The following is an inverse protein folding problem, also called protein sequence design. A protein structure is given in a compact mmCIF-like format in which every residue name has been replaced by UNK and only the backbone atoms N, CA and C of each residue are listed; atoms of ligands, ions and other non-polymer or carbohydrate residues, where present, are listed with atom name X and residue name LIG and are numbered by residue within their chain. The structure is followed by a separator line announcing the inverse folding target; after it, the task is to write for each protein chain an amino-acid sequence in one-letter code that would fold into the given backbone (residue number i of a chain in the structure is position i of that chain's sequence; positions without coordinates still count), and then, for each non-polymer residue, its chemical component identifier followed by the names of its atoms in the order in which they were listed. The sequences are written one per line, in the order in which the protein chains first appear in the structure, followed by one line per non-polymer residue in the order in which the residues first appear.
data_IF_628953582399
#
_entry.id   IF_628953582399
#
_cell.length_a   1.000
_cell.length_b   1.000
_cell.length_c   1.000
_cell.angle_alpha   90.00
_cell.angle_beta   90.00
_cell.angle_gamma   90.00
#
_symmetry.space_group_name_H-M   'P 1'
#
loop_
_entity.id
_entity.type
_entity.pdbx_description
1 polymer ?
#
# COMPACT_ATOMS: atom_id res chain seq x y z
N UNK A 1 -8.71 0.70 -14.77
CA UNK A 1 -9.76 1.20 -14.75
C UNK A 1 -11.16 0.67 -14.50
N UNK A 2 -12.07 0.57 -13.63
CA UNK A 2 -13.25 -0.34 -13.72
C UNK A 2 -14.30 0.00 -13.97
N UNK A 3 -15.18 -0.87 -14.37
CA UNK A 3 -16.80 -0.96 -15.95
C UNK A 3 -17.22 0.26 -15.39
N UNK A 4 -17.41 0.93 -14.13
CA UNK A 4 -17.92 2.52 -14.05
C UNK A 4 -16.86 3.59 -14.56
N UNK A 5 -15.70 3.22 -15.30
CA UNK A 5 -15.11 4.14 -15.59
C UNK A 5 -13.71 5.06 -14.92
N UNK A 6 -14.06 4.16 -13.63
CA UNK A 6 -12.66 5.29 -12.42
C UNK A 6 -12.15 4.56 -12.35
N UNK A 7 -11.10 4.88 -11.57
CA UNK A 7 -9.34 4.06 -10.97
C UNK A 7 -10.23 2.77 -9.96
N UNK A 8 -9.30 1.72 -10.78
CA UNK A 8 -9.77 0.61 -9.43
C UNK A 8 -9.29 0.08 -8.08
N UNK A 9 -10.01 -0.39 -6.90
CA UNK A 9 -9.26 -0.27 -5.73
C UNK A 9 -8.14 -0.60 -5.70
N UNK A 10 -7.34 -1.92 -6.81
CA UNK A 10 -6.41 -2.18 -7.22
C UNK A 10 -5.04 -1.13 -7.85
N UNK A 11 -6.00 -0.22 -8.76
CA UNK A 11 -5.46 0.63 -9.45
C UNK A 11 -4.60 1.80 -8.40
N UNK A 12 -5.19 1.89 -7.34
CA UNK A 12 -5.12 3.17 -6.44
C UNK A 12 -3.91 2.54 -5.65
N UNK A 13 -4.36 0.98 -5.41
CA UNK A 13 -3.11 0.19 -4.40
C UNK A 13 -1.93 0.36 -5.07
N UNK A 14 -1.69 -0.42 -6.36
CA UNK A 14 -0.55 -0.34 -7.64
C UNK A 14 0.16 1.27 -7.81
N UNK A 15 -0.79 2.34 -7.88
CA UNK A 15 -0.07 3.89 -7.40
C UNK A 15 0.59 3.92 -6.93
N UNK A 16 0.28 3.48 -5.65
CA UNK A 16 0.63 4.22 -4.34
C UNK A 16 1.84 3.34 -4.24
N UNK A 17 2.23 1.84 -4.40
CA UNK A 17 3.61 1.31 -4.21
C UNK A 17 4.12 1.49 -5.70
N UNK A 18 3.93 1.80 -6.45
CA UNK A 18 4.75 2.32 -7.91
C UNK A 18 5.25 3.23 -7.42
N UNK A 19 4.91 4.21 -6.65
CA UNK A 19 5.49 5.80 -6.40
C UNK A 19 6.14 5.33 -5.11
N UNK A 20 6.04 4.61 -4.14
CA UNK A 20 7.18 4.40 -3.25
C UNK A 20 8.10 3.73 -3.33
N UNK A 21 8.12 2.22 -4.83
CA UNK A 21 8.91 1.76 -5.70
C UNK A 21 10.29 2.89 -6.15
N UNK A 22 9.43 3.71 -6.71
CA UNK A 22 10.30 4.93 -7.48
C UNK A 22 10.78 6.04 -6.89
N UNK A 23 10.44 6.47 -5.56
CA UNK A 23 10.72 7.32 -4.46
C UNK A 23 12.00 6.50 -3.80
N UNK A 24 11.91 5.14 -3.63
CA UNK A 24 13.40 4.63 -3.71
C UNK A 24 14.88 4.73 -4.29
N UNK A 25 14.03 3.88 -5.75
CA UNK A 25 15.12 4.01 -7.03
C UNK A 25 15.40 5.61 -6.85
N UNK A 26 14.99 6.31 -6.77
CA UNK A 26 15.57 8.55 -6.93
C UNK A 26 16.19 8.37 -5.55
N UNK A 27 16.15 7.86 -4.82
CA UNK A 27 16.54 8.17 -3.45
C UNK A 27 18.02 6.89 -3.70
N UNK A 28 18.38 6.39 -4.56
CA UNK A 28 19.16 5.12 -4.79
C UNK A 28 19.60 3.84 -3.61
N UNK A 29 18.29 3.59 -3.07
CA UNK A 29 18.36 2.93 -2.19
C UNK A 29 16.93 1.95 -2.94
N UNK A 30 16.83 1.46 -4.00
CA UNK A 30 16.32 0.73 -4.98
C UNK A 30 15.92 -0.81 -4.83
N UNK A 31 15.25 -1.46 -5.24
CA UNK A 31 15.26 -2.92 -5.63
C UNK A 31 16.78 -3.90 -5.64
N UNK A 32 17.71 -2.49 -6.80
CA UNK A 32 18.93 -3.28 -6.97
C UNK A 32 19.89 -3.27 -5.52
N UNK A 33 19.80 -2.24 -4.81
CA UNK A 33 20.59 -1.71 -3.46
C UNK A 33 19.91 -2.95 -2.32
N UNK A 34 18.61 -3.11 -2.06
CA UNK A 34 18.10 -3.63 -1.45
C UNK A 34 18.57 -5.43 -1.81
N UNK A 35 18.64 -6.17 -2.86
CA UNK A 35 19.13 -7.31 -3.25
C UNK A 35 20.92 -7.44 -2.66
N UNK A 36 21.23 -6.22 -3.33
CA UNK A 36 22.98 -6.25 -2.76
C UNK A 36 23.04 -6.46 -1.32
N UNK A 37 22.22 -5.54 -0.08
CA UNK A 37 22.36 -5.34 0.89
C UNK A 37 21.46 -6.87 2.09
N UNK A 38 20.74 -7.87 0.88
CA UNK A 38 20.13 -8.71 1.62
C UNK A 38 18.50 -8.27 2.17
N UNK A 39 18.27 -7.44 1.56
CA UNK A 39 16.89 -6.78 2.31
C UNK A 39 15.77 -6.75 1.29
N UNK A 40 14.71 -6.47 2.18
CA UNK A 40 13.29 -6.39 1.25
C UNK A 40 12.10 -5.43 2.18
N UNK A 41 11.89 -4.65 1.89
CA UNK A 41 11.04 -3.89 2.68
C UNK A 41 9.63 -4.57 2.08
N UNK A 42 9.12 -5.14 2.92
CA UNK A 42 7.46 -5.87 2.59
C UNK A 42 6.56 -5.11 3.96
N UNK A 43 5.32 -5.09 3.31
CA UNK A 43 4.10 -4.25 3.62
C UNK A 43 3.81 -5.03 5.00
N UNK A 44 2.90 -4.14 6.09
CA UNK A 44 2.39 -5.07 7.16
C UNK A 44 0.76 -4.59 7.36
N UNK A 45 0.69 -3.35 7.05
CA UNK A 45 -1.03 -3.00 6.63
C UNK A 45 -1.07 -1.72 5.83
N UNK A 46 -2.06 -1.81 5.29
CA UNK A 46 -2.51 -0.33 4.93
C UNK A 46 -4.18 0.26 5.63
N UNK A 47 -4.35 0.81 5.62
CA UNK A 47 -5.40 2.05 5.78
C UNK A 47 -5.67 2.86 4.70
N UNK A 48 -6.46 2.37 3.99
CA UNK A 48 -6.64 3.20 2.44
C UNK A 48 -7.82 4.15 2.68
N UNK A 49 -8.19 5.37 2.86
CA UNK A 49 -9.94 6.47 3.14
C UNK A 49 -9.55 7.16 1.37
N UNK A 50 -10.97 6.67 1.15
CA UNK A 50 -11.29 6.73 -0.26
C UNK A 50 -12.47 7.79 -0.09
N UNK A 51 -12.30 9.44 -0.62
CA UNK A 51 -13.04 10.68 -0.87
C UNK A 51 -13.94 10.49 -2.40
N UNK A 52 -13.12 9.81 -3.37
CA UNK A 52 -13.86 10.06 -4.47
C UNK A 52 -12.46 8.87 -5.66
N UNK A 53 -12.85 8.03 -6.47
CA UNK A 53 -11.93 7.73 -7.39
C UNK A 53 -12.20 8.54 -8.18
N UNK A 54 -10.85 8.44 -9.11
CA UNK A 54 -10.54 9.31 -10.30
C UNK A 54 -11.11 8.63 -11.16
N UNK A 55 -11.77 9.16 -12.29
CA UNK A 55 -12.36 9.00 -13.22
C UNK A 55 -11.22 9.27 -14.88
N UNK A 56 -11.87 7.58 -15.45
CA UNK A 56 -10.81 8.07 -16.40
C UNK A 56 -10.41 9.08 -17.19
N UNK A 57 -9.35 9.75 -17.39
CA UNK A 57 -8.47 10.66 -18.45
C UNK A 57 -8.29 11.69 -17.53
N UNK A 58 -8.77 11.51 -16.05
CA UNK A 58 -8.73 12.61 -15.16
C UNK A 58 -7.37 12.95 -14.73
N UNK A 59 -6.57 13.70 -14.76
CA UNK A 59 -5.38 14.05 -14.36
C UNK A 59 -5.15 13.93 -12.96
N UNK A 60 -4.14 13.30 -12.31
CA UNK A 60 -3.78 12.82 -10.65
C UNK A 60 -2.62 12.93 -10.86
N UNK A 61 -2.22 13.29 -9.32
CA UNK A 61 -0.54 13.40 -8.85
C UNK A 61 -0.98 12.49 -7.60
N UNK A 62 0.28 11.98 -7.75
CA UNK A 62 0.33 10.33 -6.45
C UNK A 62 1.71 10.75 -5.95
N UNK A 63 1.55 10.54 -4.83
CA UNK A 63 2.48 11.47 -3.50
C UNK A 63 2.96 10.54 -2.49
N UNK A 64 4.12 10.22 -1.96
CA UNK A 64 4.56 9.50 -0.51
C UNK A 64 5.55 10.30 0.31
N UNK A 65 5.65 9.92 1.32
CA UNK A 65 6.45 10.46 2.39
C UNK A 65 6.56 9.65 3.35
N UNK A 66 7.83 9.04 3.83
CA UNK A 66 8.26 8.52 5.43
C UNK A 66 7.69 9.30 6.05
N UNK A 67 6.90 9.54 7.55
CA UNK A 67 6.61 10.06 8.48
C UNK A 67 7.44 10.07 9.59
N UNK A 68 7.85 8.99 9.88
CA UNK A 68 8.40 8.21 10.95
C UNK A 68 9.23 6.30 10.78
N UNK A 69 9.64 6.32 12.20
CA UNK A 69 9.52 4.62 12.79
C UNK A 69 9.04 4.31 14.09
N UNK A 70 8.62 4.05 14.29
CA UNK A 70 7.95 3.19 15.47
C UNK A 70 8.46 1.66 16.02
N UNK A 71 8.89 1.25 16.51
CA UNK A 71 9.38 -0.04 17.01
C UNK A 71 10.09 -0.73 15.74
N UNK A 72 9.49 -1.58 14.90
CA UNK A 72 10.03 -2.28 14.00
C UNK A 72 9.87 -1.99 12.63
N UNK A 73 8.70 -0.91 12.49
CA UNK A 73 7.97 -0.48 11.88
C UNK A 73 8.45 0.84 11.07
N UNK A 74 8.87 1.35 9.82
CA UNK A 74 8.41 2.43 8.87
C UNK A 74 7.34 2.81 8.41
N UNK A 75 6.76 3.59 9.17
CA UNK A 75 5.49 4.89 8.56
C UNK A 75 5.68 5.80 7.50
N UNK A 76 4.68 5.51 6.69
CA UNK A 76 4.65 5.88 5.00
C UNK A 76 3.40 6.37 5.01
N UNK A 77 3.23 7.50 4.44
CA UNK A 77 2.01 7.84 3.68
C UNK A 77 1.81 8.26 2.37
N UNK A 78 0.53 7.90 1.73
CA UNK A 78 0.56 8.13 0.60
C UNK A 78 -0.81 9.43 0.57
N UNK A 79 -0.72 9.98 -0.99
CA UNK A 79 -1.57 10.47 -1.10
C UNK A 79 -2.32 10.64 -2.44
N UNK A 80 -3.50 10.50 -3.32
CA UNK A 80 -3.84 10.74 -4.72
C UNK A 80 -4.73 12.01 -4.52
N UNK A 81 -4.23 12.78 -5.56
CA UNK A 81 -4.91 14.51 -5.56
C UNK A 81 -5.14 14.80 -6.86
N UNK A 82 -6.16 15.39 -6.92
CA UNK A 82 -6.64 16.18 -8.34
C UNK A 82 -5.54 17.15 -8.62
N UNK A 83 -5.88 18.08 -9.92
CA UNK A 83 -5.13 19.04 -10.78
C UNK A 83 -5.52 20.23 -9.57
N UNK A 84 -6.15 20.50 -8.97
CA UNK A 84 -6.39 21.64 -7.70
C UNK A 84 -5.96 21.29 -6.25
N UNK A 85 -5.51 20.34 -6.25
CA UNK A 85 -4.77 19.36 -5.02
C UNK A 85 -5.31 19.31 -4.32
N UNK A 86 -7.03 19.08 -3.87
CA UNK A 86 -7.71 18.10 -3.35
C UNK A 86 -7.30 16.40 -3.55
N UNK A 87 -7.31 15.85 -1.67
CA UNK A 87 -7.30 14.98 -1.90
C UNK A 87 -8.42 13.67 -2.23
N UNK A 88 -8.30 12.88 -3.15
CA UNK A 88 -9.44 12.17 -3.74
C UNK A 88 -9.02 11.16 -2.61
N UNK A 89 -7.49 9.94 -2.48
CA UNK A 89 -7.19 9.42 -1.80
C UNK A 89 -6.44 9.41 -0.85
N UNK A 90 -6.81 9.28 0.81
CA UNK A 90 -5.37 9.36 1.93
C UNK A 90 -4.73 7.94 1.96
N UNK A 91 -4.23 7.30 2.40
CA UNK A 91 -3.39 5.98 2.93
C UNK A 91 -2.24 6.38 3.99
N UNK A 92 -2.29 5.69 4.78
CA UNK A 92 -1.68 5.34 5.67
C UNK A 92 -0.94 3.71 5.97
N UNK A 93 0.63 3.30 6.35
CA UNK A 93 0.88 2.26 5.61
C UNK A 93 2.35 1.84 6.95
N UNK A 94 2.50 0.68 7.05
CA UNK A 94 3.08 0.15 7.96
C UNK A 94 3.84 -0.71 7.28
N UNK A 95 5.19 -0.95 7.46
CA UNK A 95 6.43 -1.28 6.55
C UNK A 95 7.22 -2.07 7.68
N UNK A 96 7.59 -3.15 7.65
CA UNK A 96 9.02 -3.71 8.18
C UNK A 96 10.09 -4.36 6.77
N UNK A 97 11.27 -3.90 8.08
CA UNK A 97 12.48 -4.58 6.99
C UNK A 97 12.86 -6.10 7.13
N UNK A 98 13.23 -7.37 6.20
CA UNK A 98 13.17 -8.52 6.50
C UNK A 98 14.89 -8.44 5.80
N UNK A 99 15.59 -9.58 6.47
CA UNK A 99 16.75 -9.99 6.07
C UNK A 99 16.49 -11.43 4.86
N UNK A 100 16.35 -11.26 3.89
CA UNK A 100 15.94 -11.96 2.70
C UNK A 100 16.64 -13.55 2.62
N UNK A 101 18.51 -13.58 3.46
CA UNK A 101 18.65 -14.71 3.11
C UNK A 101 18.16 -15.68 4.81
N UNK A 102 17.78 -14.95 5.65
CA UNK A 102 17.47 -15.54 7.27
C UNK A 102 15.86 -15.74 7.27
N UNK A 103 14.81 -14.67 6.51
CA UNK A 103 13.74 -14.68 6.64
C UNK A 103 13.58 -14.07 8.28
N UNK A 104 14.40 -13.51 8.93
CA UNK A 104 13.89 -12.67 10.22
C UNK A 104 13.75 -11.02 10.02
N UNK A 105 13.14 -10.42 10.59
CA UNK A 105 13.05 -9.09 10.94
C UNK A 105 13.96 -8.37 11.83
N UNK A 106 14.17 -7.58 10.37
CA UNK A 106 15.53 -6.40 11.27
C UNK A 106 14.93 -5.03 12.01
N UNK A 107 15.53 -4.83 12.74
CA UNK A 107 15.56 -3.69 13.26
C UNK A 107 15.88 -2.41 12.11
N UNK A 108 15.36 -1.02 11.75
CA UNK A 108 15.41 -0.51 10.70
C UNK A 108 16.14 0.63 11.17
N UNK A 109 17.45 0.87 11.10
CA UNK A 109 18.52 1.54 11.43
C UNK A 109 18.60 3.27 10.63
N UNK A 110 19.29 3.94 11.32
CA UNK A 110 19.45 5.19 10.37
C UNK A 110 19.50 5.40 9.09
N UNK A 111 20.62 4.34 8.69
CA UNK A 111 20.79 4.46 7.47
C UNK A 111 19.88 3.55 5.81
N UNK A 112 18.77 3.14 6.81
CA UNK A 112 17.34 2.64 6.12
C UNK A 112 16.25 3.79 5.41
N UNK A 113 16.67 4.72 6.42
CA UNK A 113 15.69 5.56 6.22
C UNK A 113 16.15 7.06 5.88
N UNK A 114 17.23 7.71 5.89
CA UNK A 114 18.42 8.76 5.92
C UNK A 114 18.22 8.87 4.28
N UNK A 115 18.39 7.59 3.29
CA UNK A 115 18.08 8.36 2.05
C UNK A 115 17.22 8.95 1.37
N UNK A 116 16.00 8.71 2.49
CA UNK A 116 14.45 9.19 2.10
C UNK A 116 14.51 11.07 2.39
N UNK A 117 15.46 11.42 3.45
CA UNK A 117 15.67 12.88 3.61
C UNK A 117 15.38 12.55 5.29
N UNK A 118 14.73 13.66 5.18
CA UNK A 118 13.89 14.22 7.01
C UNK A 118 12.40 13.57 6.70
N UNK A 119 12.05 13.07 7.87
CA UNK A 119 10.71 12.91 7.74
C UNK A 119 9.35 13.72 7.89
N UNK A 120 8.82 13.44 6.95
CA UNK A 120 7.37 14.78 6.84
C UNK A 120 6.62 14.40 7.71
N UNK A 121 5.93 15.30 8.04
CA UNK A 121 4.51 15.38 9.28
C UNK A 121 3.73 14.19 8.62
N UNK A 122 2.94 13.24 9.49
CA UNK A 122 1.95 12.63 9.22
C UNK A 122 0.80 13.13 8.53
N UNK A 123 0.09 12.52 7.64
CA UNK A 123 -0.72 13.03 6.91
C UNK A 123 -1.91 13.20 7.95
N UNK A 124 -2.88 14.30 7.85
CA UNK A 124 -3.95 14.18 8.81
C UNK A 124 -5.09 13.44 8.02
N UNK A 125 -5.16 12.46 8.68
CA UNK A 125 -6.50 11.35 8.17
C UNK A 125 -6.86 10.68 9.76
N UNK A 126 -7.83 9.76 9.65
CA UNK A 126 -8.86 9.55 10.62
C UNK A 126 -8.02 8.24 11.34
N UNK A 127 -7.01 7.85 12.09
CA UNK A 127 -6.72 6.66 12.30
C UNK A 127 -7.13 5.09 13.22
N UNK A 128 -7.20 4.46 12.31
CA UNK A 128 -7.87 2.94 12.19
C UNK A 128 -7.35 2.38 13.12
N UNK A 129 -5.87 2.49 13.64
CA UNK A 129 -4.84 1.24 13.85
C UNK A 129 -5.05 0.36 13.14
N UNK A 130 -3.27 -0.69 13.67
CA UNK A 130 -3.08 -1.45 12.26
C UNK A 130 -3.71 -2.65 12.66
N UNK A 131 -4.30 -3.02 13.54
CA UNK A 131 -4.83 -4.20 14.25
C UNK A 131 -6.57 -4.31 13.79
N UNK A 132 -6.76 -5.16 12.54
CA UNK A 132 -8.15 -5.45 12.20
C UNK A 132 -8.57 -6.72 13.11
N UNK A 133 -9.90 -6.36 13.49
CA UNK A 133 -10.56 -7.20 14.58
C UNK A 133 -11.37 -8.08 13.38
N UNK A 134 -11.07 -9.46 13.17
CA UNK A 134 -11.63 -10.69 12.52
C UNK A 134 -13.10 -11.11 13.27
N UNK A 135 -14.00 -10.72 12.50
CA UNK A 135 -15.49 -11.34 13.21
C UNK A 135 -15.32 -12.63 14.08
N UNK A 136 -16.47 -13.07 14.67
CA UNK A 136 -16.47 -14.36 15.38
C UNK A 136 -17.02 -15.31 14.42
N UNK A 137 -18.13 -15.18 13.88
CA UNK A 137 -19.06 -15.56 12.90
C UNK A 137 -18.18 -15.11 11.49
N UNK A 138 -18.40 -16.17 10.07
CA UNK A 138 -18.15 -15.87 8.45
C UNK A 138 -18.24 -16.58 8.03
N UNK A 139 -18.81 -17.01 7.15
CA UNK A 139 -19.56 -17.62 6.17
C UNK A 139 -18.46 -17.56 4.78
N UNK A 140 -18.13 -19.22 4.59
CA UNK A 140 -16.97 -19.57 3.08
C UNK A 140 -18.21 -18.67 1.98
N UNK A 141 -18.00 -17.39 1.50
CA UNK A 141 -18.26 -17.15 0.10
C UNK A 141 -17.86 -17.68 -1.16
N UNK A 142 -16.79 -18.24 -1.39
CA UNK A 142 -16.06 -19.04 -2.49
C UNK A 142 -15.36 -19.35 -2.20
N UNK A 143 -14.01 -19.76 -3.40
CA UNK A 143 -12.96 -20.67 -3.44
C UNK A 143 -12.55 -20.28 -5.08
N UNK A 144 -11.15 -20.13 -4.88
CA UNK A 144 -10.40 -19.73 -6.08
C UNK A 144 -8.85 -20.41 -5.89
N UNK A 145 -8.21 -20.44 -7.63
CA UNK A 145 -7.25 -21.24 -7.37
C UNK A 145 -6.83 -20.17 -7.61
N UNK A 146 -5.45 -20.11 -7.24
CA UNK A 146 -4.72 -18.58 -6.96
C UNK A 146 -4.12 -19.36 -8.67
N UNK A 147 -3.62 -18.19 -9.57
CA UNK A 147 -3.58 -18.13 -10.88
C UNK A 147 -1.96 -17.60 -10.68
N UNK A 148 -1.13 -17.68 -11.61
CA UNK A 148 0.12 -17.17 -12.03
C UNK A 148 0.25 -15.70 -11.78
N UNK A 149 -0.45 -15.10 -12.36
CA UNK A 149 -0.69 -13.38 -12.80
C UNK A 149 -1.06 -12.56 -11.75
N UNK A 150 -1.62 -13.33 -10.27
CA UNK A 150 -1.88 -13.11 -9.06
C UNK A 150 -0.50 -12.75 -8.69
N UNK A 151 0.40 -13.33 -8.53
CA UNK A 151 1.55 -13.27 -7.94
C UNK A 151 2.74 -12.09 -8.07
N UNK A 152 2.96 -11.62 -6.81
CA UNK A 152 4.33 -10.77 -7.10
C UNK A 152 5.36 -11.04 -7.49
N UNK A 153 6.83 -10.31 -7.50
CA UNK A 153 8.18 -10.85 -7.70
C UNK A 153 8.61 -11.82 -6.49
N UNK A 154 7.95 -11.94 -5.70
CA UNK A 154 8.49 -12.75 -4.22
C UNK A 154 7.08 -13.63 -4.19
N UNK A 155 6.69 -13.98 -5.35
CA UNK A 155 5.55 -15.29 -5.64
C UNK A 155 4.67 -15.75 -4.72
N UNK A 156 4.19 -14.38 -3.89
CA UNK A 156 3.29 -14.05 -3.40
C UNK A 156 1.86 -13.56 -4.19
N UNK A 157 0.61 -14.01 -4.01
CA UNK A 157 -0.79 -12.91 -3.87
C UNK A 157 -0.27 -11.35 -3.91
N UNK A 158 0.01 -10.61 -4.44
CA UNK A 158 0.04 -9.35 -3.98
C UNK A 158 -1.22 -9.20 -3.89
N UNK A 159 -0.90 -7.92 -2.63
CA UNK A 159 -1.62 -7.15 -2.02
C UNK A 159 -2.58 -6.52 -2.47
N UNK A 160 -3.06 -6.03 -3.43
CA UNK A 160 -3.97 -5.38 -4.21
C UNK A 160 -4.87 -6.55 -4.84
N UNK A 161 -4.38 -7.63 -5.08
CA UNK A 161 -5.06 -9.02 -5.73
C UNK A 161 -6.32 -9.01 -4.15
N UNK A 162 -5.68 -9.52 -3.47
CA UNK A 162 -6.74 -9.66 -2.34
C UNK A 162 -7.92 -8.86 -2.10
N UNK A 163 -7.77 -7.81 -2.23
CA UNK A 163 -8.94 -6.74 -2.32
C UNK A 163 -9.51 -6.99 -3.46
N UNK A 164 -9.29 -7.29 -4.41
CA UNK A 164 -9.86 -7.46 -6.16
C UNK A 164 -10.72 -9.04 -5.59
N UNK A 165 -10.05 -9.84 -5.25
CA UNK A 165 -11.02 -11.04 -4.81
C UNK A 165 -12.01 -10.83 -3.77
N UNK A 166 -11.78 -9.86 -2.90
CA UNK A 166 -12.90 -9.50 -1.66
C UNK A 166 -14.42 -9.01 -2.19
N UNK A 167 -13.46 -8.12 -3.26
CA UNK A 167 -14.98 -7.47 -3.63
C UNK A 167 -15.63 -8.21 -4.24
N UNK A 168 -15.18 -9.25 -5.13
CA UNK A 168 -16.31 -10.24 -5.80
C UNK A 168 -17.19 -10.55 -5.03
N UNK A 169 -17.07 -10.45 -3.85
CA UNK A 169 -18.41 -10.97 -2.30
C UNK A 169 -18.84 -9.66 -2.01
N UNK A 170 -18.45 -8.46 -2.67
CA UNK A 170 -19.26 -7.51 -1.97
C UNK A 170 -21.15 -6.92 -3.11
N UNK A 171 -22.05 -6.77 -2.35
CA UNK A 171 -22.67 -6.55 -3.17
C UNK A 171 -22.74 -5.17 -4.50
N UNK A 172 -23.32 -5.25 -5.06
CA UNK A 172 -23.48 -3.89 -6.41
C UNK A 172 -23.77 -3.19 -5.68
N UNK A 173 -23.54 -1.80 -5.82
CA UNK A 173 -23.93 -0.55 -5.95
C UNK A 173 -22.96 0.18 -4.26
N UNK A 174 -22.24 -0.55 -4.24
CA UNK A 174 -22.00 -0.11 -2.37
C UNK A 174 -20.73 0.76 -2.61
N UNK A 175 -20.73 1.75 -2.34
CA UNK A 175 -19.61 2.47 -2.13
C UNK A 175 -18.63 2.13 -1.09
N UNK A 176 -17.21 1.63 -1.85
CA UNK A 176 -16.16 1.58 -0.63
C UNK A 176 -15.68 3.13 -0.49
N UNK A 177 -15.55 3.27 1.08
CA UNK A 177 -15.23 4.42 1.49
C UNK A 177 -13.31 4.12 2.04
N UNK A 178 -13.65 2.91 2.43
CA UNK A 178 -12.23 2.72 3.73
C UNK A 178 -12.00 1.17 3.13
N UNK A 179 -10.22 1.19 2.79
CA UNK A 179 -9.64 -0.41 3.05
C UNK A 179 -8.49 -0.23 3.68
N UNK A 180 -8.92 -1.57 4.56
CA UNK A 180 -8.07 -1.43 5.69
C UNK A 180 -7.34 -3.48 5.84
N UNK A 181 -6.07 -3.58 4.80
CA UNK A 181 -5.82 -4.70 4.72
C UNK A 181 -4.44 -5.08 5.02
#
# INVERSE_FOLDING_TARGET
TDIDAKLSLTGIMNYMQDCSTMQSEDAGVGIGYLEQEKKAWLLSSWQIMIERRPALGEKIRVVTWPYGVKGLYALRNFAILDEKNEYLVKANSYWFLLNTETGRLMRIMESDTAPYGEFSPKLEMEDAGRKIQVPKEMEETGRMVVMKHLLDTNLHVNNAQYVDIARESIPEGLRIREIRA
#
